data_IF_204923024517
#
_entry.id   IF_204923024517
#
_cell.length_a   1.000
_cell.length_b   1.000
_cell.length_c   1.000
_cell.angle_alpha   90.00
_cell.angle_beta   90.00
_cell.angle_gamma   90.00
#
_symmetry.space_group_name_H-M   'P 1'
#
loop_
_entity.id
_entity.type
_entity.pdbx_description
1 polymer ?
2 non-polymer ?
3 non-polymer ?
4 water ?
#
# COMPACT_ATOMS: atom_id res chain seq x y z
N UNK A 2 2.15 27.19 -9.09
CA UNK A 2 2.18 25.93 -9.85
C UNK A 2 3.44 25.85 -10.71
N UNK A 3 3.98 27.00 -11.05
CA UNK A 3 5.29 27.06 -11.69
C UNK A 3 6.33 26.28 -10.86
N UNK A 4 6.31 26.48 -9.53
CA UNK A 4 7.24 25.76 -8.67
C UNK A 4 6.94 24.27 -8.67
N UNK A 5 5.66 23.90 -8.75
CA UNK A 5 5.28 22.48 -8.73
C UNK A 5 5.57 21.81 -10.07
N UNK A 6 5.40 22.52 -11.18
CA UNK A 6 5.82 21.94 -12.46
C UNK A 6 7.31 21.66 -12.46
N UNK A 7 8.10 22.51 -11.78
CA UNK A 7 9.54 22.32 -11.75
C UNK A 7 9.90 21.06 -10.98
N UNK A 8 9.31 20.91 -9.79
CA UNK A 8 9.51 19.73 -8.95
C UNK A 8 9.22 18.47 -9.74
N UNK A 9 8.08 18.42 -10.44
CA UNK A 9 7.75 17.22 -11.21
C UNK A 9 8.75 16.98 -12.34
N UNK A 10 9.31 18.04 -12.94
CA UNK A 10 10.29 17.84 -14.01
C UNK A 10 11.58 17.22 -13.47
N UNK A 11 11.99 17.61 -12.26
CA UNK A 11 13.19 17.05 -11.66
C UNK A 11 13.00 15.57 -11.36
N UNK A 12 11.80 15.18 -10.92
CA UNK A 12 11.57 13.79 -10.53
C UNK A 12 11.76 12.85 -11.71
N UNK A 13 11.34 13.26 -12.91
CA UNK A 13 11.60 12.48 -14.11
C UNK A 13 13.06 12.14 -14.30
N UNK A 14 13.96 13.04 -13.85
CA UNK A 14 15.40 12.83 -14.03
C UNK A 14 15.93 11.56 -13.34
N UNK A 15 15.18 10.96 -12.43
CA UNK A 15 15.67 9.73 -11.81
C UNK A 15 14.89 8.50 -12.24
N UNK A 16 14.35 8.49 -13.46
CA UNK A 16 13.66 7.29 -13.93
C UNK A 16 14.61 6.11 -14.13
N UNK A 17 15.77 6.34 -14.75
CA UNK A 17 16.71 5.25 -15.00
C UNK A 17 17.10 4.52 -13.72
N UNK A 18 17.55 5.28 -12.71
CA UNK A 18 17.85 4.69 -11.40
C UNK A 18 16.70 3.81 -10.92
N UNK A 19 15.49 4.36 -10.88
CA UNK A 19 14.31 3.59 -10.45
C UNK A 19 14.16 2.34 -11.31
N UNK A 20 14.28 2.48 -12.63
CA UNK A 20 13.99 1.36 -13.52
C UNK A 20 15.08 0.28 -13.46
N UNK A 21 16.36 0.66 -13.31
CA UNK A 21 17.38 -0.38 -13.23
C UNK A 21 17.34 -1.06 -11.87
N UNK A 22 17.11 -0.29 -10.79
CA UNK A 22 16.90 -0.88 -9.47
C UNK A 22 15.73 -1.85 -9.48
N UNK A 23 14.59 -1.44 -10.05
CA UNK A 23 13.45 -2.35 -10.18
C UNK A 23 13.87 -3.65 -10.82
N UNK A 24 14.60 -3.58 -11.94
CA UNK A 24 15.08 -4.79 -12.59
C UNK A 24 15.94 -5.63 -11.66
N UNK A 25 16.76 -4.97 -10.83
CA UNK A 25 17.52 -5.68 -9.79
C UNK A 25 16.58 -6.39 -8.82
N UNK A 26 15.54 -5.68 -8.38
CA UNK A 26 14.58 -6.31 -7.49
C UNK A 26 13.87 -7.45 -8.21
N UNK A 27 13.60 -7.29 -9.50
CA UNK A 27 12.84 -8.32 -10.22
C UNK A 27 13.61 -9.63 -10.27
N UNK A 28 14.92 -9.58 -10.45
CA UNK A 28 15.71 -10.78 -10.46
C UNK A 28 15.62 -11.56 -9.17
N UNK A 29 15.96 -10.90 -8.06
CA UNK A 29 15.95 -11.53 -6.75
C UNK A 29 14.62 -12.21 -6.49
N UNK A 30 13.53 -11.51 -6.81
CA UNK A 30 12.20 -12.00 -6.50
C UNK A 30 11.90 -13.26 -7.30
N UNK A 31 12.34 -13.30 -8.55
CA UNK A 31 12.14 -14.50 -9.36
C UNK A 31 12.95 -15.67 -8.81
N UNK A 32 14.16 -15.40 -8.30
CA UNK A 32 14.92 -16.42 -7.59
C UNK A 32 14.09 -17.01 -6.47
N UNK A 33 13.71 -16.17 -5.53
CA UNK A 33 12.89 -16.59 -4.41
C UNK A 33 11.62 -17.29 -4.86
N UNK A 34 11.06 -16.86 -5.98
CA UNK A 34 9.81 -17.47 -6.43
C UNK A 34 10.02 -18.93 -6.78
N UNK A 35 11.21 -19.29 -7.24
CA UNK A 35 11.50 -20.67 -7.58
C UNK A 35 11.55 -21.56 -6.34
N UNK A 36 12.24 -21.09 -5.30
CA UNK A 36 12.43 -21.95 -4.14
C UNK A 36 11.11 -22.21 -3.43
N UNK A 37 10.34 -21.16 -3.20
CA UNK A 37 9.07 -21.32 -2.49
C UNK A 37 8.19 -22.36 -3.15
N UNK A 38 8.26 -22.48 -4.48
CA UNK A 38 7.41 -23.43 -5.20
C UNK A 38 7.83 -24.88 -4.98
N UNK A 39 9.08 -25.13 -4.60
CA UNK A 39 9.46 -26.49 -4.25
C UNK A 39 8.73 -26.95 -3.00
N UNK A 40 8.35 -26.01 -2.14
CA UNK A 40 7.73 -26.34 -0.87
C UNK A 40 6.25 -26.70 -1.07
N UNK A 41 5.85 -27.83 -0.48
CA UNK A 41 4.46 -28.27 -0.52
C UNK A 41 3.50 -27.20 -0.01
N UNK A 42 3.95 -26.34 0.90
CA UNK A 42 3.08 -25.30 1.40
C UNK A 42 2.93 -24.14 0.41
N UNK A 43 3.97 -23.86 -0.38
CA UNK A 43 4.03 -22.62 -1.15
C UNK A 43 4.09 -22.86 -2.66
N UNK A 44 3.58 -23.98 -3.15
CA UNK A 44 3.75 -24.22 -4.58
C UNK A 44 2.71 -23.46 -5.39
N UNK A 45 1.56 -23.17 -4.79
CA UNK A 45 0.62 -22.32 -5.49
C UNK A 45 0.93 -20.86 -5.29
N UNK A 46 2.21 -20.53 -5.14
CA UNK A 46 2.65 -19.16 -4.91
C UNK A 46 2.96 -18.51 -6.25
N UNK A 47 2.89 -17.19 -6.28
CA UNK A 47 3.16 -16.45 -7.49
C UNK A 47 3.15 -14.98 -7.18
N UNK A 48 3.61 -14.20 -8.15
CA UNK A 48 3.72 -12.76 -7.97
C UNK A 48 2.37 -12.11 -8.23
N UNK A 49 1.99 -11.21 -7.34
CA UNK A 49 0.78 -10.40 -7.50
C UNK A 49 1.13 -9.09 -8.19
N UNK A 50 0.37 -8.76 -9.22
CA UNK A 50 0.56 -7.54 -10.01
C UNK A 50 -0.02 -6.35 -9.26
N UNK A 51 0.85 -5.58 -8.58
CA UNK A 51 0.40 -4.44 -7.77
C UNK A 51 1.05 -3.12 -8.15
N UNK A 52 1.82 -3.06 -9.25
CA UNK A 52 2.56 -1.86 -9.60
C UNK A 52 1.90 -1.03 -10.69
N UNK A 53 2.02 0.30 -10.56
CA UNK A 53 1.48 1.25 -11.53
C UNK A 53 2.44 1.55 -12.68
N UNK A 54 3.75 1.48 -12.46
CA UNK A 54 4.74 1.64 -13.53
C UNK A 54 5.48 0.34 -13.85
N UNK A 55 5.76 -0.46 -12.83
CA UNK A 55 6.40 -1.76 -12.99
C UNK A 55 5.40 -2.83 -12.53
N UNK A 56 5.38 -3.96 -13.22
CA UNK A 56 4.28 -4.89 -13.05
C UNK A 56 4.32 -5.57 -11.69
N UNK A 57 5.45 -6.15 -11.32
CA UNK A 57 5.56 -6.92 -10.08
C UNK A 57 6.19 -6.14 -8.94
N UNK A 58 6.66 -4.92 -9.19
CA UNK A 58 7.50 -4.22 -8.24
C UNK A 58 6.90 -2.83 -8.06
N UNK A 59 6.31 -2.58 -6.89
CA UNK A 59 5.78 -1.26 -6.53
C UNK A 59 6.83 -0.45 -5.77
N UNK A 60 6.88 0.85 -6.04
CA UNK A 60 7.90 1.74 -5.47
C UNK A 60 7.29 2.49 -4.29
N UNK A 61 7.80 2.22 -3.09
CA UNK A 61 7.27 2.77 -1.86
C UNK A 61 7.99 4.01 -1.36
N UNK A 62 9.04 4.48 -2.08
CA UNK A 62 9.99 5.51 -1.67
C UNK A 62 11.24 5.39 -2.53
N UNK A 63 12.16 6.37 -2.52
CA UNK A 63 13.27 6.37 -3.50
C UNK A 63 14.14 5.11 -3.58
N UNK A 64 14.38 4.41 -2.48
CA UNK A 64 15.11 3.15 -2.57
C UNK A 64 14.37 2.05 -1.83
N UNK A 65 13.05 2.09 -1.88
CA UNK A 65 12.20 1.15 -1.16
C UNK A 65 11.18 0.57 -2.13
N UNK A 66 11.12 -0.76 -2.21
CA UNK A 66 10.27 -1.44 -3.15
C UNK A 66 9.39 -2.41 -2.41
N UNK A 67 8.16 -2.56 -2.90
CA UNK A 67 7.17 -3.46 -2.28
C UNK A 67 6.73 -4.49 -3.30
N UNK A 68 6.81 -5.77 -2.92
CA UNK A 68 6.49 -6.93 -3.75
C UNK A 68 5.58 -7.84 -2.93
N UNK A 69 4.58 -8.44 -3.57
CA UNK A 69 3.64 -9.32 -2.88
C UNK A 69 3.57 -10.70 -3.51
N UNK A 70 3.57 -11.72 -2.66
CA UNK A 70 3.51 -13.11 -3.08
C UNK A 70 2.12 -13.58 -2.75
N UNK A 71 1.30 -13.82 -3.76
CA UNK A 71 -0.01 -14.35 -3.49
C UNK A 71 0.05 -15.87 -3.44
N UNK A 72 -0.85 -16.46 -2.65
CA UNK A 72 -0.97 -17.90 -2.51
C UNK A 72 -2.46 -18.24 -2.59
N UNK A 73 -2.84 -19.04 -3.57
CA UNK A 73 -4.26 -19.37 -3.74
C UNK A 73 -4.71 -20.29 -2.60
N UNK A 74 -5.68 -19.83 -1.83
CA UNK A 74 -6.17 -20.54 -0.65
C UNK A 74 -7.67 -20.72 -0.78
N UNK A 75 -8.12 -21.87 -1.27
CA UNK A 75 -9.55 -22.08 -1.53
C UNK A 75 -10.37 -22.17 -0.25
N UNK A 76 -11.69 -22.12 -0.43
CA UNK A 76 -12.69 -22.49 0.59
C UNK A 76 -12.35 -21.90 1.95
N UNK A 77 -12.29 -20.59 1.98
CA UNK A 77 -11.75 -19.85 3.11
C UNK A 77 -12.90 -19.19 3.85
N UNK A 78 -12.82 -19.21 5.18
CA UNK A 78 -13.86 -18.68 6.06
C UNK A 78 -13.23 -17.73 7.06
N UNK A 79 -13.90 -16.61 7.31
CA UNK A 79 -13.34 -15.55 8.14
C UNK A 79 -14.20 -15.34 9.38
N UNK A 80 -13.53 -15.03 10.48
CA UNK A 80 -14.16 -14.62 11.74
C UNK A 80 -13.40 -13.38 12.21
N UNK A 81 -14.10 -12.26 12.35
CA UNK A 81 -13.48 -10.96 12.58
C UNK A 81 -13.02 -10.80 14.02
N UNK A 82 -11.74 -10.45 14.20
CA UNK A 82 -11.16 -10.38 15.53
C UNK A 82 -11.65 -9.13 16.24
N UNK A 83 -12.35 -9.33 17.37
CA UNK A 83 -12.96 -8.25 18.15
C UNK A 83 -13.81 -7.45 17.17
N UNK A 84 -13.66 -6.13 17.10
CA UNK A 84 -14.37 -5.30 16.14
C UNK A 84 -13.37 -4.43 15.36
N UNK A 85 -12.24 -5.02 15.01
CA UNK A 85 -11.17 -4.30 14.33
C UNK A 85 -11.53 -3.94 12.89
N UNK A 86 -12.49 -4.65 12.31
CA UNK A 86 -12.99 -4.46 10.95
C UNK A 86 -11.99 -4.89 9.88
N UNK A 87 -10.69 -4.83 10.18
CA UNK A 87 -9.65 -5.12 9.22
C UNK A 87 -8.90 -6.41 9.50
N UNK A 88 -9.03 -6.97 10.71
CA UNK A 88 -8.25 -8.10 11.15
C UNK A 88 -9.16 -9.30 11.33
N UNK A 89 -8.73 -10.47 10.86
CA UNK A 89 -9.57 -11.65 10.86
C UNK A 89 -8.75 -12.90 11.18
N UNK A 90 -9.36 -13.82 11.91
CA UNK A 90 -8.91 -15.20 11.94
C UNK A 90 -9.34 -15.89 10.66
N UNK A 91 -8.55 -16.87 10.24
CA UNK A 91 -8.78 -17.58 8.99
C UNK A 91 -9.05 -19.05 9.30
N UNK A 92 -10.17 -19.55 8.79
CA UNK A 92 -10.57 -20.95 8.92
C UNK A 92 -10.85 -21.49 7.53
N UNK A 93 -11.18 -22.77 7.43
CA UNK A 93 -11.60 -23.37 6.18
C UNK A 93 -13.03 -23.88 6.32
N UNK A 94 -13.69 -24.12 5.18
CA UNK A 94 -15.11 -24.49 5.20
C UNK A 94 -15.32 -25.82 5.89
N UNK A 95 -14.86 -26.89 5.26
CA UNK A 95 -14.82 -28.20 5.89
C UNK A 95 -13.43 -28.77 5.63
N UNK A 96 -13.31 -30.08 5.76
CA UNK A 96 -12.17 -30.80 5.22
C UNK A 96 -12.60 -31.48 3.93
N UNK A 97 -12.60 -30.77 2.77
CA UNK A 97 -12.91 -31.46 1.51
C UNK A 97 -11.92 -32.61 1.30
N UNK A 98 -10.65 -32.25 1.17
CA UNK A 98 -9.53 -33.11 1.57
C UNK A 98 -8.55 -32.23 2.32
N UNK A 99 -7.73 -32.85 3.17
CA UNK A 99 -6.82 -32.12 4.06
C UNK A 99 -5.78 -31.31 3.27
N UNK A 100 -5.90 -29.97 3.33
CA UNK A 100 -5.22 -29.03 2.42
C UNK A 100 -3.70 -29.02 2.64
N UNK A 101 -2.94 -28.32 1.78
CA UNK A 101 -1.48 -28.30 1.99
C UNK A 101 -1.06 -27.48 3.21
N UNK A 102 -1.75 -26.35 3.46
CA UNK A 102 -1.47 -25.43 4.55
C UNK A 102 -1.87 -25.97 5.92
N UNK A 103 -2.39 -27.20 6.00
CA UNK A 103 -2.78 -27.77 7.28
C UNK A 103 -1.66 -27.78 8.31
N UNK A 104 -0.40 -27.73 7.86
CA UNK A 104 0.72 -27.71 8.80
C UNK A 104 0.71 -26.48 9.71
N UNK A 105 0.09 -25.39 9.29
CA UNK A 105 0.01 -24.18 10.10
C UNK A 105 -1.33 -24.05 10.83
N UNK A 106 -2.06 -25.14 10.99
CA UNK A 106 -3.33 -25.08 11.70
C UNK A 106 -3.10 -25.21 13.21
N UNK A 107 -3.93 -24.49 13.97
CA UNK A 107 -3.97 -24.60 15.42
C UNK A 107 -5.44 -24.65 15.79
N UNK A 108 -5.95 -25.87 15.95
CA UNK A 108 -7.40 -26.03 16.02
C UNK A 108 -7.97 -25.85 14.64
N UNK A 109 -9.02 -25.03 14.54
CA UNK A 109 -9.66 -24.77 13.25
C UNK A 109 -9.02 -23.63 12.48
N UNK A 110 -8.18 -22.81 13.11
CA UNK A 110 -7.71 -21.57 12.50
C UNK A 110 -6.25 -21.70 12.04
N UNK A 111 -5.91 -20.84 11.10
CA UNK A 111 -4.61 -20.81 10.43
C UNK A 111 -3.73 -19.75 11.09
N UNK A 112 -2.52 -20.14 11.47
CA UNK A 112 -1.63 -19.29 12.25
C UNK A 112 -0.89 -18.36 11.32
N UNK A 113 -1.22 -17.07 11.37
CA UNK A 113 -0.43 -16.07 10.66
C UNK A 113 1.03 -16.21 10.99
N UNK A 114 1.35 -16.34 12.29
CA UNK A 114 2.73 -16.33 12.73
C UNK A 114 3.47 -17.59 12.27
N UNK A 115 2.81 -18.75 12.33
CA UNK A 115 3.47 -19.99 11.93
C UNK A 115 3.77 -20.00 10.44
N UNK A 116 2.77 -19.68 9.62
CA UNK A 116 3.00 -19.62 8.17
C UNK A 116 4.06 -18.60 7.83
N UNK A 117 4.04 -17.46 8.50
CA UNK A 117 5.02 -16.41 8.25
C UNK A 117 6.42 -16.87 8.64
N UNK A 118 6.52 -17.66 9.71
CA UNK A 118 7.80 -18.10 10.22
C UNK A 118 8.44 -19.15 9.32
N UNK A 119 7.66 -19.82 8.47
CA UNK A 119 8.23 -20.74 7.48
C UNK A 119 8.53 -20.03 6.19
N UNK A 120 7.67 -19.08 5.82
CA UNK A 120 7.99 -18.19 4.73
C UNK A 120 9.34 -17.51 4.94
N UNK A 121 9.51 -16.89 6.12
CA UNK A 121 10.75 -16.17 6.40
C UNK A 121 11.93 -17.14 6.41
N UNK A 122 11.72 -18.36 6.91
CA UNK A 122 12.82 -19.34 6.99
C UNK A 122 13.32 -19.74 5.60
N UNK A 123 12.40 -19.96 4.65
CA UNK A 123 12.80 -20.40 3.32
C UNK A 123 13.55 -19.31 2.57
N UNK A 124 13.08 -18.06 2.69
CA UNK A 124 13.66 -16.93 1.95
C UNK A 124 15.09 -16.67 2.41
N UNK A 125 15.34 -16.75 3.73
CA UNK A 125 16.65 -16.48 4.29
C UNK A 125 17.68 -17.53 3.87
N UNK A 126 17.25 -18.78 3.71
CA UNK A 126 18.16 -19.83 3.25
C UNK A 126 18.68 -19.50 1.85
N UNK A 127 17.77 -19.14 0.95
CA UNK A 127 18.16 -18.82 -0.42
C UNK A 127 18.96 -17.53 -0.50
N UNK A 128 18.75 -16.60 0.44
CA UNK A 128 19.43 -15.31 0.43
C UNK A 128 20.95 -15.48 0.42
N UNK A 129 21.48 -16.53 1.04
CA UNK A 129 22.94 -16.74 1.06
C UNK A 129 23.47 -17.07 -0.32
N UNK A 130 22.78 -17.92 -1.07
CA UNK A 130 23.28 -18.43 -2.35
C UNK A 130 22.98 -17.45 -3.49
N UNK A 133 25.09 -13.85 -8.08
CA UNK A 133 25.82 -12.98 -7.15
C UNK A 133 25.32 -11.54 -7.20
N UNK A 134 24.47 -11.24 -6.23
CA UNK A 134 24.22 -9.91 -5.71
C UNK A 134 24.28 -10.04 -4.19
N UNK A 135 24.70 -8.99 -3.50
CA UNK A 135 24.79 -9.10 -2.05
C UNK A 135 23.50 -8.62 -1.43
N UNK A 136 22.70 -9.57 -0.95
CA UNK A 136 21.40 -9.30 -0.36
C UNK A 136 21.38 -9.92 1.04
N UNK A 137 20.77 -9.21 1.99
CA UNK A 137 20.62 -9.66 3.34
C UNK A 137 19.19 -9.39 3.78
N UNK A 138 18.86 -9.83 4.99
CA UNK A 138 17.56 -9.61 5.62
C UNK A 138 17.64 -8.51 6.66
N UNK A 139 16.49 -7.89 6.92
CA UNK A 139 16.37 -6.83 7.91
C UNK A 139 15.44 -7.29 9.04
N UNK A 140 15.00 -6.33 9.84
CA UNK A 140 14.38 -6.60 11.12
C UNK A 140 12.84 -6.65 11.00
N UNK A 141 12.16 -6.60 12.14
CA UNK A 141 10.69 -6.64 12.26
C UNK A 141 10.10 -7.96 11.80
N UNK A 146 4.48 -7.14 9.06
CA UNK A 146 3.68 -7.92 8.11
C UNK A 146 4.51 -8.48 6.97
N UNK A 147 5.74 -8.01 6.86
CA UNK A 147 6.57 -8.22 5.69
C UNK A 147 7.89 -8.89 6.06
N UNK A 148 8.59 -9.39 5.03
CA UNK A 148 10.02 -9.75 5.08
C UNK A 148 10.77 -8.71 4.25
N UNK A 149 11.99 -8.38 4.66
CA UNK A 149 12.69 -7.24 4.07
C UNK A 149 14.10 -7.62 3.65
N UNK A 150 14.48 -7.19 2.44
CA UNK A 150 15.80 -7.45 1.90
C UNK A 150 16.58 -6.15 1.73
N UNK A 151 17.90 -6.27 1.76
CA UNK A 151 18.81 -5.18 1.43
C UNK A 151 19.76 -5.68 0.35
N UNK A 152 19.54 -5.20 -0.88
CA UNK A 152 20.30 -5.57 -2.06
C UNK A 152 21.38 -4.53 -2.31
N UNK A 153 22.62 -4.97 -2.44
CA UNK A 153 23.76 -4.09 -2.73
C UNK A 153 23.84 -2.93 -1.72
N UNK A 154 23.26 -3.11 -0.53
CA UNK A 154 23.29 -2.20 0.60
C UNK A 154 22.55 -0.90 0.35
N UNK A 155 21.87 -0.77 -0.78
CA UNK A 155 21.24 0.51 -1.12
C UNK A 155 19.77 0.33 -1.47
N UNK A 156 19.37 -0.85 -1.92
CA UNK A 156 18.02 -1.10 -2.40
C UNK A 156 17.29 -1.99 -1.40
N UNK A 157 16.17 -1.50 -0.88
CA UNK A 157 15.36 -2.20 0.09
C UNK A 157 14.13 -2.79 -0.59
N UNK A 158 13.79 -4.03 -0.25
CA UNK A 158 12.62 -4.70 -0.81
C UNK A 158 11.80 -5.27 0.33
N UNK A 159 10.50 -4.98 0.33
CA UNK A 159 9.57 -5.57 1.27
C UNK A 159 8.77 -6.64 0.54
N UNK A 160 8.69 -7.83 1.14
CA UNK A 160 8.08 -9.00 0.51
C UNK A 160 6.97 -9.49 1.42
N UNK A 161 5.74 -9.43 0.91
CA UNK A 161 4.54 -9.70 1.69
C UNK A 161 3.85 -10.95 1.15
N UNK A 162 3.66 -11.94 2.01
CA UNK A 162 2.88 -13.10 1.64
C UNK A 162 1.41 -12.76 1.83
N UNK A 163 0.58 -13.10 0.84
CA UNK A 163 -0.84 -12.84 0.91
C UNK A 163 -1.60 -14.10 0.52
N UNK A 164 -2.62 -14.43 1.30
CA UNK A 164 -3.58 -15.42 0.86
C UNK A 164 -4.55 -14.77 -0.13
N UNK A 165 -4.84 -15.48 -1.21
CA UNK A 165 -5.81 -15.02 -2.20
C UNK A 165 -7.15 -15.70 -1.96
N UNK A 166 -8.14 -14.90 -1.60
CA UNK A 166 -9.50 -15.39 -1.51
C UNK A 166 -10.27 -14.79 -2.67
N UNK A 167 -10.95 -15.66 -3.43
CA UNK A 167 -11.84 -15.23 -4.50
C UNK A 167 -13.28 -15.08 -4.03
N UNK A 168 -13.51 -14.79 -2.75
CA UNK A 168 -14.84 -14.69 -2.16
C UNK A 168 -15.41 -13.27 -2.27
N UNK A 169 -16.68 -13.16 -1.89
CA UNK A 169 -17.27 -11.84 -1.67
C UNK A 169 -16.49 -11.13 -0.57
N UNK A 170 -16.26 -9.84 -0.78
CA UNK A 170 -15.55 -9.08 0.20
C UNK A 170 -16.29 -9.13 1.54
N UNK A 171 -15.58 -9.10 2.65
CA UNK A 171 -16.23 -9.05 3.96
C UNK A 171 -17.13 -7.83 4.10
N UNK A 172 -17.99 -7.86 5.13
CA UNK A 172 -19.01 -6.82 5.25
C UNK A 172 -18.42 -5.48 5.66
N UNK A 173 -17.27 -5.46 6.35
CA UNK A 173 -16.68 -4.19 6.76
C UNK A 173 -16.41 -3.29 5.56
N UNK A 174 -16.17 -3.88 4.38
CA UNK A 174 -15.94 -3.15 3.13
C UNK A 174 -17.22 -2.77 2.42
N UNK A 175 -18.37 -3.13 2.98
CA UNK A 175 -19.66 -2.83 2.36
C UNK A 175 -19.76 -1.37 1.96
N UNK A 176 -19.25 -0.48 2.81
CA UNK A 176 -19.35 0.96 2.61
C UNK A 176 -18.06 1.61 2.08
N UNK A 177 -16.98 0.85 1.87
CA UNK A 177 -15.76 1.38 1.31
C UNK A 177 -15.80 1.47 -0.20
N UNK A 178 -14.64 1.82 -0.78
CA UNK A 178 -14.52 1.97 -2.24
C UNK A 178 -15.62 2.89 -2.76
N UNK A 179 -15.71 4.09 -2.17
CA UNK A 179 -16.81 5.00 -2.47
C UNK A 179 -16.49 5.76 -3.76
N UNK A 180 -16.47 5.03 -4.86
CA UNK A 180 -16.08 5.58 -6.15
C UNK A 180 -17.29 5.90 -7.05
N UNK A 181 -18.52 5.77 -6.55
CA UNK A 181 -19.71 5.77 -7.41
C UNK A 181 -19.82 7.07 -8.20
N UNK A 182 -19.83 8.22 -7.51
CA UNK A 182 -20.01 9.48 -8.24
C UNK A 182 -18.81 9.83 -9.10
N UNK A 183 -17.72 9.06 -8.98
CA UNK A 183 -16.45 9.32 -9.65
C UNK A 183 -16.23 8.34 -10.80
N UNK A 184 -15.97 7.07 -10.51
CA UNK A 184 -15.67 6.08 -11.53
C UNK A 184 -16.89 5.27 -11.95
N UNK A 185 -18.05 5.51 -11.31
CA UNK A 185 -19.37 4.89 -11.51
C UNK A 185 -19.61 3.62 -10.71
N UNK A 186 -20.90 3.36 -10.45
CA UNK A 186 -21.31 2.20 -9.68
C UNK A 186 -20.95 0.90 -10.37
N UNK A 187 -20.97 0.90 -11.71
CA UNK A 187 -20.60 -0.29 -12.48
C UNK A 187 -19.15 -0.67 -12.23
N UNK A 188 -18.26 0.31 -12.19
CA UNK A 188 -16.85 0.02 -11.99
C UNK A 188 -16.61 -0.52 -10.58
N UNK A 189 -17.34 0.04 -9.60
CA UNK A 189 -17.21 -0.46 -8.23
C UNK A 189 -17.69 -1.89 -8.13
N UNK A 190 -18.72 -2.26 -8.91
CA UNK A 190 -19.22 -3.64 -8.91
C UNK A 190 -18.20 -4.57 -9.53
N UNK A 191 -17.55 -4.14 -10.61
CA UNK A 191 -16.56 -4.98 -11.28
C UNK A 191 -15.36 -5.19 -10.37
N UNK A 192 -14.92 -4.13 -9.69
CA UNK A 192 -13.75 -4.24 -8.82
C UNK A 192 -14.04 -5.09 -7.61
N UNK A 193 -15.25 -4.96 -7.03
CA UNK A 193 -15.64 -5.76 -5.89
C UNK A 193 -15.84 -7.24 -6.26
N UNK A 194 -15.75 -7.59 -7.53
CA UNK A 194 -15.78 -8.97 -7.97
C UNK A 194 -14.41 -9.60 -8.10
N UNK A 195 -13.36 -8.81 -8.02
CA UNK A 195 -12.01 -9.32 -8.06
C UNK A 195 -11.70 -9.95 -6.70
N UNK A 196 -10.64 -10.75 -6.62
CA UNK A 196 -10.26 -11.32 -5.32
C UNK A 196 -9.92 -10.24 -4.31
N UNK A 197 -9.76 -10.67 -3.06
CA UNK A 197 -9.15 -9.83 -2.04
C UNK A 197 -8.07 -10.66 -1.36
N UNK A 198 -7.28 -10.00 -0.49
CA UNK A 198 -6.06 -10.59 0.04
C UNK A 198 -5.99 -10.41 1.54
N UNK A 199 -5.36 -11.38 2.20
CA UNK A 199 -5.18 -11.38 3.64
C UNK A 199 -3.69 -11.54 3.91
N UNK A 200 -3.14 -10.57 4.62
CA UNK A 200 -1.73 -10.62 4.97
C UNK A 200 -1.62 -10.86 6.48
N UNK A 201 -0.55 -11.45 6.92
CA UNK A 201 -0.35 -11.71 8.36
C UNK A 201 0.25 -10.51 9.12
N UNK A 202 -0.44 -9.37 9.05
CA UNK A 202 -0.16 -8.25 9.94
C UNK A 202 -0.92 -8.46 11.24
N UNK A 203 -0.20 -8.43 12.35
CA UNK A 203 -0.77 -8.81 13.62
C UNK A 203 -1.35 -7.60 14.33
N UNK A 204 -2.53 -7.76 14.91
CA UNK A 204 -3.20 -6.67 15.60
C UNK A 204 -2.44 -6.29 16.86
N UNK A 205 -2.60 -5.02 17.26
CA UNK A 205 -1.94 -4.46 18.43
C UNK A 205 -2.91 -4.52 19.61
N UNK A 206 -2.64 -5.43 20.56
CA UNK A 206 -3.46 -5.59 21.75
C UNK A 206 -2.59 -5.47 22.99
N UNK A 207 -3.05 -4.72 23.97
CA UNK A 207 -2.17 -4.33 25.06
C UNK A 207 -0.97 -3.58 24.50
N UNK A 208 0.22 -3.94 24.99
CA UNK A 208 1.48 -3.49 24.39
C UNK A 208 2.21 -4.64 23.68
N UNK A 209 1.46 -5.68 23.26
CA UNK A 209 1.98 -6.75 22.44
C UNK A 209 1.20 -6.91 21.14
N UNK A 210 1.14 -8.14 20.62
CA UNK A 210 0.49 -8.44 19.35
C UNK A 210 -0.31 -9.72 19.48
N UNK A 211 -1.40 -9.81 18.72
CA UNK A 211 -2.20 -11.04 18.60
C UNK A 211 -1.70 -11.78 17.35
N UNK A 212 -0.79 -12.73 17.55
CA UNK A 212 -0.04 -13.33 16.44
C UNK A 212 -0.80 -14.45 15.72
N UNK A 213 -2.11 -14.29 15.54
CA UNK A 213 -2.86 -15.22 14.69
C UNK A 213 -3.92 -14.51 13.85
N UNK A 214 -3.84 -13.20 13.73
CA UNK A 214 -4.79 -12.41 12.96
C UNK A 214 -4.19 -12.07 11.60
N UNK A 215 -5.07 -11.83 10.64
CA UNK A 215 -4.69 -11.50 9.28
C UNK A 215 -5.39 -10.20 8.88
N UNK A 216 -4.65 -9.31 8.22
CA UNK A 216 -5.20 -8.04 7.76
C UNK A 216 -5.69 -8.17 6.33
N UNK A 217 -6.86 -7.61 6.06
CA UNK A 217 -7.36 -7.50 4.68
C UNK A 217 -6.51 -6.53 3.86
N UNK A 218 -6.30 -6.86 2.58
CA UNK A 218 -5.44 -6.06 1.73
C UNK A 218 -6.06 -5.87 0.35
N UNK A 219 -6.12 -4.62 -0.08
CA UNK A 219 -6.63 -4.28 -1.41
C UNK A 219 -5.58 -3.54 -2.26
N UNK A 220 -4.32 -3.62 -1.86
CA UNK A 220 -3.19 -3.00 -2.54
C UNK A 220 -3.27 -3.18 -4.05
N UNK A 221 -3.71 -4.36 -4.49
CA UNK A 221 -3.76 -4.66 -5.91
C UNK A 221 -4.80 -3.83 -6.65
N UNK A 222 -5.68 -3.12 -5.93
CA UNK A 222 -6.69 -2.30 -6.62
C UNK A 222 -6.09 -0.98 -7.09
N UNK A 223 -4.98 -0.55 -6.50
CA UNK A 223 -4.45 0.78 -6.81
C UNK A 223 -4.17 0.96 -8.29
N UNK A 224 -3.45 0.01 -8.91
CA UNK A 224 -3.12 0.16 -10.33
C UNK A 224 -4.38 0.17 -11.18
N UNK A 225 -5.40 -0.57 -10.74
CA UNK A 225 -6.68 -0.60 -11.46
C UNK A 225 -7.32 0.78 -11.56
N UNK A 226 -7.10 1.63 -10.57
CA UNK A 226 -7.73 2.94 -10.50
C UNK A 226 -6.77 4.06 -10.87
N UNK A 227 -5.51 3.93 -10.46
CA UNK A 227 -4.52 4.95 -10.78
C UNK A 227 -4.41 5.16 -12.29
N UNK A 228 -4.33 4.06 -13.04
CA UNK A 228 -4.20 4.14 -14.49
C UNK A 228 -5.55 4.07 -15.21
N UNK A 229 -6.67 4.19 -14.49
CA UNK A 229 -7.99 4.32 -15.12
C UNK A 229 -8.79 5.20 -14.17
N UNK A 230 -8.41 6.47 -14.13
CA UNK A 230 -8.64 7.32 -12.97
C UNK A 230 -9.64 8.44 -13.21
N UNK A 231 -10.09 8.66 -14.44
CA UNK A 231 -10.97 9.76 -14.74
C UNK A 231 -12.42 9.34 -14.84
N UNK A 232 -13.32 10.31 -14.65
CA UNK A 232 -14.72 10.07 -14.96
C UNK A 232 -14.88 9.68 -16.42
N UNK A 233 -14.16 10.35 -17.31
CA UNK A 233 -14.14 10.00 -18.73
C UNK A 233 -13.27 8.77 -18.95
N UNK A 234 -13.79 7.79 -19.69
CA UNK A 234 -12.98 6.60 -19.89
C UNK A 234 -11.69 6.89 -20.65
N UNK A 235 -11.62 8.01 -21.36
CA UNK A 235 -10.47 8.34 -22.16
C UNK A 235 -9.64 9.43 -21.53
N UNK A 236 -9.91 9.75 -20.27
CA UNK A 236 -9.04 10.67 -19.53
C UNK A 236 -7.58 10.29 -19.78
N UNK A 237 -6.76 11.31 -20.07
CA UNK A 237 -5.33 11.18 -20.31
C UNK A 237 -4.98 10.27 -21.49
N UNK A 238 -5.93 9.95 -22.39
CA UNK A 238 -5.57 9.17 -23.58
C UNK A 238 -5.44 10.03 -24.82
N UNK A 239 -5.69 11.32 -24.72
CA UNK A 239 -5.59 12.25 -25.84
C UNK A 239 -5.23 13.63 -25.32
N UNK A 240 -4.86 14.50 -26.25
CA UNK A 240 -4.31 15.79 -25.84
C UNK A 240 -5.36 16.71 -25.26
N UNK A 241 -6.64 16.41 -25.46
CA UNK A 241 -7.73 17.26 -24.99
C UNK A 241 -8.20 16.90 -23.59
N UNK A 242 -7.68 15.81 -23.02
CA UNK A 242 -8.12 15.32 -21.73
C UNK A 242 -6.89 15.01 -20.86
N UNK A 243 -6.14 16.04 -20.49
CA UNK A 243 -5.07 15.92 -19.50
C UNK A 243 -5.56 16.42 -18.14
N UNK A 244 -5.56 15.54 -17.15
CA UNK A 244 -5.77 15.94 -15.75
C UNK A 244 -4.45 15.81 -14.98
N UNK A 245 -4.40 16.44 -13.81
CA UNK A 245 -3.23 16.38 -12.94
C UNK A 245 -3.37 15.39 -11.78
N UNK A 246 -4.29 14.44 -11.88
CA UNK A 246 -4.49 13.52 -10.77
C UNK A 246 -3.21 12.77 -10.41
N UNK A 247 -2.51 12.25 -11.42
CA UNK A 247 -1.29 11.52 -11.09
C UNK A 247 -0.20 12.46 -10.58
N UNK A 248 -0.12 13.67 -11.13
CA UNK A 248 0.89 14.62 -10.66
C UNK A 248 0.64 15.04 -9.20
N UNK A 249 -0.62 15.22 -8.79
CA UNK A 249 -0.84 15.52 -7.37
C UNK A 249 -0.43 14.35 -6.47
N UNK A 250 -0.72 13.11 -6.89
CA UNK A 250 -0.27 11.98 -6.07
C UNK A 250 1.25 11.96 -5.95
N UNK A 251 1.97 12.21 -7.06
CA UNK A 251 3.43 12.24 -7.00
C UNK A 251 3.89 13.34 -6.05
N UNK A 252 3.31 14.53 -6.18
CA UNK A 252 3.69 15.66 -5.33
C UNK A 252 3.37 15.37 -3.87
N UNK A 253 2.22 14.76 -3.59
CA UNK A 253 1.91 14.40 -2.20
C UNK A 253 2.97 13.46 -1.64
N UNK A 254 3.30 12.39 -2.38
CA UNK A 254 4.30 11.46 -1.88
C UNK A 254 5.62 12.19 -1.67
N UNK A 255 6.03 12.99 -2.66
CA UNK A 255 7.33 13.66 -2.57
C UNK A 255 7.38 14.60 -1.37
N UNK A 256 6.29 15.28 -1.08
CA UNK A 256 6.25 16.14 0.09
C UNK A 256 6.54 15.35 1.36
N UNK A 257 5.95 14.16 1.50
CA UNK A 257 6.22 13.39 2.71
C UNK A 257 7.64 12.83 2.71
N UNK A 258 8.13 12.40 1.54
CA UNK A 258 9.52 11.93 1.45
C UNK A 258 10.50 13.00 1.89
N UNK A 259 10.32 14.23 1.37
CA UNK A 259 11.19 15.33 1.75
C UNK A 259 11.04 15.69 3.23
N UNK A 260 9.81 15.74 3.73
CA UNK A 260 9.61 16.05 5.15
C UNK A 260 10.27 15.01 6.05
N UNK A 261 10.11 13.71 5.74
CA UNK A 261 10.75 12.65 6.54
C UNK A 261 12.27 12.73 6.48
N UNK A 262 12.83 13.22 5.37
CA UNK A 262 14.27 13.33 5.23
C UNK A 262 14.86 14.43 6.10
N UNK A 263 14.11 15.50 6.36
CA UNK A 263 14.59 16.65 7.13
C UNK A 263 14.39 16.44 8.63
N UNK A 264 13.28 15.84 9.03
CA UNK A 264 13.06 15.50 10.42
C UNK A 264 13.62 14.13 10.75
N UNK A 265 14.71 13.73 10.07
CA UNK A 265 15.35 12.44 10.30
C UNK A 265 16.17 12.42 11.58
N UNK A 266 16.55 13.59 12.10
CA UNK A 266 17.33 13.64 13.34
C UNK A 266 16.60 12.92 14.47
N UNK A 267 15.41 13.42 14.84
CA UNK A 267 14.63 12.85 15.91
C UNK A 267 13.54 11.91 15.39
N UNK A 268 13.56 11.61 14.10
CA UNK A 268 12.72 10.57 13.46
C UNK A 268 11.25 10.67 13.90
N UNK A 269 10.74 11.90 14.00
CA UNK A 269 9.36 12.11 14.45
C UNK A 269 8.36 11.52 13.47
N UNK A 270 8.68 11.53 12.17
CA UNK A 270 7.75 11.12 11.13
C UNK A 270 7.96 9.67 10.73
N UNK A 271 8.58 8.89 11.61
CA UNK A 271 8.87 7.49 11.37
C UNK A 271 7.64 6.73 10.88
N UNK A 272 6.50 6.92 11.55
CA UNK A 272 5.29 6.11 11.37
C UNK A 272 4.46 6.52 10.15
N UNK A 273 4.77 7.60 9.45
CA UNK A 273 3.97 7.96 8.28
C UNK A 273 4.60 7.38 7.01
N UNK A 274 3.74 7.01 6.05
CA UNK A 274 4.24 6.39 4.82
C UNK A 274 3.33 6.77 3.66
N UNK A 275 3.81 6.49 2.44
CA UNK A 275 3.00 6.82 1.24
C UNK A 275 1.67 6.10 1.22
N UNK A 276 1.43 5.11 2.08
CA UNK A 276 0.11 4.52 2.15
C UNK A 276 -0.91 5.54 2.64
N UNK A 277 -0.56 6.31 3.67
CA UNK A 277 -1.43 7.39 4.14
C UNK A 277 -1.70 8.38 3.02
N UNK A 278 -0.63 8.86 2.40
CA UNK A 278 -0.71 9.82 1.29
C UNK A 278 -1.65 9.33 0.18
N UNK A 279 -1.39 8.11 -0.34
CA UNK A 279 -2.30 7.52 -1.33
C UNK A 279 -3.74 7.59 -0.87
N UNK A 280 -4.01 7.15 0.37
CA UNK A 280 -5.37 7.06 0.91
C UNK A 280 -6.04 8.42 0.96
N UNK A 281 -5.36 9.45 1.47
CA UNK A 281 -5.97 10.77 1.46
C UNK A 281 -6.13 11.27 0.04
N UNK A 282 -5.20 10.93 -0.84
CA UNK A 282 -5.35 11.34 -2.23
C UNK A 282 -6.65 10.82 -2.83
N UNK A 283 -6.88 9.51 -2.72
CA UNK A 283 -8.10 8.93 -3.30
C UNK A 283 -9.38 9.39 -2.59
N UNK A 284 -9.30 9.74 -1.31
CA UNK A 284 -10.47 10.35 -0.69
C UNK A 284 -10.78 11.70 -1.35
N UNK A 285 -9.75 12.43 -1.75
CA UNK A 285 -9.96 13.71 -2.44
C UNK A 285 -10.53 13.49 -3.84
N UNK A 286 -10.08 12.42 -4.53
CA UNK A 286 -10.71 12.02 -5.78
C UNK A 286 -12.18 11.74 -5.59
N UNK A 287 -12.56 11.16 -4.47
CA UNK A 287 -13.98 10.95 -4.22
C UNK A 287 -14.70 12.27 -4.05
N UNK A 288 -14.10 13.24 -3.35
CA UNK A 288 -14.82 14.50 -3.12
C UNK A 288 -14.87 15.36 -4.36
N UNK A 289 -13.96 15.14 -5.31
CA UNK A 289 -13.86 15.95 -6.52
C UNK A 289 -13.98 14.98 -7.68
N UNK A 290 -15.18 14.54 -8.01
CA UNK A 290 -15.32 13.46 -8.98
C UNK A 290 -15.16 13.89 -10.45
N UNK A 291 -15.29 15.16 -10.80
CA UNK A 291 -15.25 15.54 -12.22
C UNK A 291 -13.83 15.78 -12.71
N UNK A 292 -13.56 15.39 -13.96
CA UNK A 292 -12.26 15.63 -14.58
C UNK A 292 -11.95 17.12 -14.67
N UNK A 293 -13.00 17.94 -14.79
CA UNK A 293 -12.86 19.40 -14.86
C UNK A 293 -12.29 19.95 -13.57
N UNK A 294 -12.44 19.21 -12.46
CA UNK A 294 -11.85 19.51 -11.16
C UNK A 294 -10.37 19.14 -11.06
N UNK A 295 -9.80 18.45 -12.07
CA UNK A 295 -8.39 18.10 -12.09
C UNK A 295 -7.72 18.58 -13.38
N UNK A 296 -8.14 19.70 -13.91
CA UNK A 296 -7.54 20.23 -15.11
C UNK A 296 -6.05 20.48 -14.86
N UNK A 297 -5.25 20.27 -15.88
CA UNK A 297 -3.80 20.35 -15.71
C UNK A 297 -3.35 21.77 -15.45
N UNK A 298 -4.03 22.77 -16.03
CA UNK A 298 -3.63 24.13 -15.70
C UNK A 298 -4.00 24.55 -14.28
N UNK A 299 -4.69 23.72 -13.51
CA UNK A 299 -5.05 24.00 -12.12
C UNK A 299 -4.17 23.27 -11.13
N UNK A 300 -3.01 22.77 -11.58
CA UNK A 300 -2.12 21.97 -10.74
C UNK A 300 -1.96 22.58 -9.36
N UNK A 301 -1.71 23.87 -9.30
CA UNK A 301 -1.49 24.48 -8.00
C UNK A 301 -2.67 24.29 -7.06
N UNK A 302 -3.87 24.60 -7.54
CA UNK A 302 -5.04 24.56 -6.66
C UNK A 302 -5.42 23.14 -6.31
N UNK A 303 -5.25 22.21 -7.26
CA UNK A 303 -5.49 20.80 -6.97
C UNK A 303 -4.49 20.26 -5.95
N UNK A 304 -3.23 20.68 -6.02
CA UNK A 304 -2.30 20.29 -4.97
C UNK A 304 -2.76 20.80 -3.61
N UNK A 305 -3.15 22.07 -3.53
CA UNK A 305 -3.61 22.61 -2.27
C UNK A 305 -4.84 21.87 -1.74
N UNK A 306 -5.73 21.43 -2.63
CA UNK A 306 -6.85 20.61 -2.17
C UNK A 306 -6.34 19.39 -1.42
N UNK A 307 -5.34 18.71 -1.99
CA UNK A 307 -4.88 17.44 -1.45
C UNK A 307 -4.15 17.63 -0.14
N UNK A 308 -3.29 18.64 -0.06
CA UNK A 308 -2.60 18.97 1.17
C UNK A 308 -3.59 19.39 2.25
N UNK A 309 -4.54 20.28 1.91
CA UNK A 309 -5.54 20.69 2.88
C UNK A 309 -6.23 19.48 3.51
N UNK A 310 -6.77 18.59 2.66
CA UNK A 310 -7.43 17.39 3.17
C UNK A 310 -6.49 16.55 4.01
N UNK A 311 -5.26 16.36 3.54
CA UNK A 311 -4.27 15.70 4.38
C UNK A 311 -4.14 16.43 5.71
N UNK A 312 -4.11 17.76 5.69
CA UNK A 312 -3.98 18.51 6.93
C UNK A 312 -5.19 18.27 7.83
N UNK A 313 -6.39 18.22 7.26
CA UNK A 313 -7.58 17.94 8.04
C UNK A 313 -7.49 16.59 8.74
N UNK A 314 -7.06 15.56 8.01
CA UNK A 314 -6.92 14.24 8.61
C UNK A 314 -5.98 14.27 9.80
N UNK A 315 -4.84 14.95 9.64
CA UNK A 315 -3.87 15.02 10.72
C UNK A 315 -4.43 15.73 11.94
N UNK A 316 -5.12 16.87 11.74
CA UNK A 316 -5.60 17.63 12.90
C UNK A 316 -6.68 16.85 13.65
N UNK A 317 -7.67 16.35 12.92
CA UNK A 317 -8.73 15.54 13.49
C UNK A 317 -8.29 14.14 13.86
N UNK A 318 -7.03 13.78 13.55
CA UNK A 318 -6.49 12.46 13.85
C UNK A 318 -7.40 11.36 13.30
N UNK A 319 -7.87 11.55 12.05
CA UNK A 319 -8.80 10.63 11.43
C UNK A 319 -8.45 10.45 9.95
N UNK A 320 -8.17 9.21 9.56
CA UNK A 320 -7.90 8.88 8.16
C UNK A 320 -8.48 7.49 7.92
N UNK A 321 -9.60 7.42 7.21
CA UNK A 321 -10.27 6.15 6.99
C UNK A 321 -9.54 5.30 5.96
N UNK A 322 -9.31 4.05 6.30
CA UNK A 322 -9.02 3.07 5.27
C UNK A 322 -10.00 3.21 4.10
N UNK A 323 -9.46 3.33 2.90
CA UNK A 323 -10.27 3.60 1.72
C UNK A 323 -11.23 2.48 1.41
N UNK A 324 -10.92 1.28 1.87
CA UNK A 324 -11.80 0.14 1.69
C UNK A 324 -12.58 -0.22 2.95
N UNK A 325 -12.16 0.28 4.13
CA UNK A 325 -12.81 -0.07 5.39
C UNK A 325 -13.09 1.20 6.20
N UNK A 326 -14.25 1.83 6.03
CA UNK A 326 -14.46 3.16 6.64
C UNK A 326 -14.32 3.19 8.17
N UNK A 327 -14.56 2.09 8.88
CA UNK A 327 -14.44 2.06 10.34
C UNK A 327 -13.04 1.72 10.83
N UNK A 328 -12.04 1.69 9.97
CA UNK A 328 -10.67 1.44 10.38
C UNK A 328 -9.91 2.74 10.20
N UNK A 329 -9.41 3.27 11.29
CA UNK A 329 -8.81 4.59 11.31
C UNK A 329 -7.30 4.43 11.24
N UNK A 330 -6.72 4.73 10.08
CA UNK A 330 -5.28 4.60 9.90
C UNK A 330 -4.51 5.52 10.84
N UNK A 331 -5.13 6.63 11.25
CA UNK A 331 -4.51 7.58 12.18
C UNK A 331 -5.01 7.40 13.61
N UNK A 332 -5.55 6.23 13.96
CA UNK A 332 -5.99 6.07 15.33
C UNK A 332 -4.77 6.08 16.25
N UNK A 333 -5.03 6.22 17.55
CA UNK A 333 -3.91 6.30 18.48
C UNK A 333 -3.33 4.94 18.78
N UNK A 334 -4.10 3.88 18.56
CA UNK A 334 -3.57 2.53 18.60
C UNK A 334 -2.44 2.32 17.59
N UNK A 335 -2.41 3.10 16.50
CA UNK A 335 -1.46 2.93 15.41
C UNK A 335 -0.37 3.99 15.41
N UNK A 336 -0.74 5.27 15.34
CA UNK A 336 0.20 6.37 15.40
C UNK A 336 -0.11 7.22 16.61
N UNK A 337 0.86 7.39 17.50
CA UNK A 337 0.64 8.14 18.71
C UNK A 337 0.29 9.60 18.39
N UNK A 338 -0.21 10.27 19.43
CA UNK A 338 -0.78 11.62 19.31
C UNK A 338 0.30 12.67 19.08
N UNK A 339 1.48 12.52 19.69
CA UNK A 339 2.58 13.47 19.47
C UNK A 339 3.02 13.52 18.01
N UNK A 340 3.03 12.37 17.32
CA UNK A 340 3.52 12.33 15.95
C UNK A 340 2.54 13.02 15.02
N UNK A 341 1.25 12.69 15.14
CA UNK A 341 0.24 13.35 14.33
C UNK A 341 0.23 14.86 14.60
N UNK A 342 0.29 15.26 15.86
CA UNK A 342 0.35 16.68 16.19
C UNK A 342 1.53 17.32 15.48
N UNK A 343 2.68 16.66 15.54
CA UNK A 343 3.89 17.21 14.95
C UNK A 343 3.70 17.49 13.46
N UNK A 344 3.22 16.50 12.70
CA UNK A 344 3.19 16.64 11.25
C UNK A 344 2.11 17.62 10.78
N UNK A 345 0.98 17.71 11.50
CA UNK A 345 0.05 18.83 11.29
C UNK A 345 0.80 20.14 11.24
N UNK A 346 1.67 20.38 12.24
CA UNK A 346 2.42 21.63 12.35
C UNK A 346 3.36 21.82 11.16
N UNK A 347 4.00 20.74 10.70
CA UNK A 347 4.96 20.89 9.62
C UNK A 347 4.24 21.14 8.30
N UNK A 348 3.11 20.48 8.11
CA UNK A 348 2.40 20.62 6.85
C UNK A 348 1.60 21.91 6.81
N UNK A 349 0.97 22.29 7.92
CA UNK A 349 0.42 23.63 8.08
C UNK A 349 1.42 24.68 7.60
N UNK A 350 2.65 24.59 8.08
CA UNK A 350 3.69 25.54 7.70
C UNK A 350 3.96 25.49 6.20
N UNK A 351 4.28 24.30 5.71
CA UNK A 351 4.57 24.13 4.29
C UNK A 351 3.50 24.74 3.41
N UNK A 352 2.21 24.52 3.74
CA UNK A 352 1.17 25.02 2.85
C UNK A 352 0.98 26.52 2.98
N UNK A 353 1.15 27.05 4.20
CA UNK A 353 0.98 28.47 4.44
C UNK A 353 2.13 29.30 3.87
N UNK A 354 3.25 28.67 3.54
CA UNK A 354 4.39 29.40 3.01
C UNK A 354 4.80 28.88 1.63
N UNK A 355 3.86 28.32 0.89
CA UNK A 355 4.07 27.98 -0.51
C UNK A 355 5.16 26.92 -0.66
N UNK A 356 5.18 25.97 0.25
CA UNK A 356 6.06 24.81 0.18
C UNK A 356 7.54 25.15 -0.02
N UNK A 357 8.17 25.84 0.94
CA UNK A 357 9.61 26.14 0.78
C UNK A 357 10.47 24.88 0.80
N UNK A 358 9.94 23.76 1.27
CA UNK A 358 10.59 22.46 1.18
C UNK A 358 10.78 21.98 -0.26
N UNK A 359 10.12 22.60 -1.23
CA UNK A 359 10.34 22.39 -2.65
C UNK A 359 11.32 23.38 -3.26
N UNK A 360 11.99 24.20 -2.46
CA UNK A 360 12.86 25.24 -3.00
C UNK A 360 14.19 24.66 -3.46
N UNK A 361 14.93 25.47 -4.23
CA UNK A 361 16.23 25.08 -4.78
C UNK A 361 17.35 26.05 -4.43
X LIG B 1 -6.39 11.87 -16.35
X LIG C 1 -2.82 1.07 -1.38
X LIG C 1 -1.84 0.47 -0.60
X LIG C 1 -0.03 -0.11 0.37
X LIG C 1 -0.73 -2.01 1.87
X LIG C 1 -1.52 -1.84 3.15
X LIG C 1 -0.82 -1.06 4.22
X LIG C 1 1.84 -2.26 4.92
X LIG C 1 -2.18 -0.59 0.27
X LIG C 1 -3.51 -1.02 0.32
X LIG C 1 -4.08 -2.12 1.15
X LIG C 1 -4.48 -0.39 -0.48
X LIG C 1 -8.15 3.24 -4.66
X LIG C 1 -7.12 2.57 -3.80
X LIG C 1 -6.60 3.22 -2.69
X LIG C 1 -5.65 2.60 -1.90
X LIG C 1 -5.19 1.32 -2.18
X LIG C 1 -5.71 0.67 -3.30
X LIG C 1 -6.67 1.30 -4.09
X LIG C 1 -4.15 0.65 -1.34
X LIG C 1 -0.47 0.74 -0.51
X LIG C 1 -0.99 -0.95 0.89
X LIG C 1 -0.78 -1.83 5.46
X LIG C 1 0.65 -2.98 7.09
X LIG C 1 0.02 -4.09 4.98
X LIG C 1 -5.19 -2.01 1.66
X LIG C 1 -3.34 -3.18 1.25
X LIG C 1 0.41 -2.91 5.68
X LIG C 1 -5.05 3.50 -0.54
#
# INVERSE_FOLDING_TARGET
GASKLRAVLEKLKLSRDDISTAAGMVKGVVDHLLLRLKCDSAFRGVGLLNTGSYYEHVKISAPNEFDVMFKLEVPRIQLEEYSNTRAYYFVKFKRNPKENPLSQFLEGEILSASKMLSKFRKIIKEEINDIKDTDVIMKRKRGGSPAVTLLISEKISVDITLALESKSSWPASTQEGLRIQNWLSAKVRKQLRLKPFYLVPKHAKEGNGFQEETWRLSFSHIEKEILNNHGKSKTCCENKEEKCCRKDCLKLMKYLLEQLKERFKDKKHLDKFSSYHVKTAFFHVCTQNPQDSQWDRKDLGLCFDNCVTYFLQCLRTEKLENYFIPEFNLFSSNLIDKRSKEFLTKQIEYERNNEFPVFDEF
ZN ZN
YUO C10 C11 C13 C15 C16 C17 C20 C23 C24 C25 C28 C1 C2 C3 C4 C6 C7 C8 C9 N12 N14 N18 O21 O22 O26 O27 S19 CL5
#
